data_IF_290800353674
#
_entry.id   IF_290800353674
#
_cell.length_a   1.000
_cell.length_b   1.000
_cell.length_c   1.000
_cell.angle_alpha   90.00
_cell.angle_beta   90.00
_cell.angle_gamma   90.00
#
_symmetry.space_group_name_H-M   'P 1'
#
loop_
_entity.id
_entity.type
_entity.pdbx_description
1 polymer ?
#
# COMPACT_ATOMS: atom_id res chain seq x y z
N UNK A 1 37.95 -39.05 -6.62
CA UNK A 1 37.59 -37.52 -6.52
C UNK A 1 36.39 -36.92 -6.23
N UNK A 2 35.15 -37.60 -6.54
CA UNK A 2 33.57 -37.32 -6.11
C UNK A 2 33.42 -36.74 -4.35
N UNK A 3 34.30 -37.66 -4.05
CA UNK A 3 33.61 -37.66 -2.14
C UNK A 3 34.57 -36.90 -1.09
N UNK A 4 35.91 -36.44 -2.07
CA UNK A 4 36.92 -35.41 -1.30
C UNK A 4 35.90 -34.38 -1.43
N UNK A 5 35.69 -33.66 -2.75
CA UNK A 5 34.81 -32.87 -3.12
C UNK A 5 33.46 -32.91 -2.06
N UNK A 6 32.59 -33.32 -2.17
CA UNK A 6 31.55 -33.44 -1.34
C UNK A 6 31.85 -33.34 0.70
N UNK A 7 33.06 -33.90 1.26
CA UNK A 7 33.67 -33.29 2.87
C UNK A 7 34.85 -32.01 2.85
N UNK A 8 34.70 -31.28 1.35
CA UNK A 8 35.33 -29.51 1.60
C UNK A 8 34.04 -29.48 1.48
N UNK A 9 32.94 -29.51 0.86
CA UNK A 9 31.84 -28.31 0.69
C UNK A 9 31.08 -28.56 2.16
N UNK A 10 31.17 -29.58 2.45
CA UNK A 10 30.52 -29.96 4.40
C UNK A 10 31.40 -28.82 5.14
N UNK A 11 32.75 -29.05 5.13
CA UNK A 11 33.41 -28.20 6.45
C UNK A 11 33.68 -26.55 6.09
N UNK A 12 33.26 -26.03 4.73
CA UNK A 12 33.06 -24.94 4.31
C UNK A 12 31.94 -24.36 5.12
N UNK A 13 30.67 -25.45 5.15
CA UNK A 13 29.34 -24.62 5.26
C UNK A 13 29.13 -24.97 7.50
N UNK A 14 30.17 -25.55 8.05
CA UNK A 14 30.30 -25.57 9.70
C UNK A 14 31.31 -24.28 9.64
N UNK A 15 32.49 -24.26 9.31
CA UNK A 15 33.13 -22.89 9.55
C UNK A 15 32.82 -21.78 8.95
N UNK A 16 31.81 -21.49 8.07
CA UNK A 16 31.19 -19.71 7.53
C UNK A 16 29.84 -19.62 8.25
N UNK A 17 28.83 -20.38 8.61
CA UNK A 17 28.40 -20.37 9.26
C UNK A 17 28.04 -19.18 10.56
N UNK A 18 29.46 -19.18 11.26
CA UNK A 18 29.48 -17.75 12.08
C UNK A 18 30.02 -16.49 11.00
N UNK A 19 30.33 -16.52 10.21
CA UNK A 19 30.60 -15.91 9.53
C UNK A 19 29.46 -15.02 8.53
N UNK A 20 28.37 -15.98 8.26
CA UNK A 20 27.23 -15.59 7.77
C UNK A 20 26.40 -15.18 8.73
N UNK A 21 26.11 -15.83 9.93
CA UNK A 21 25.52 -14.70 11.12
C UNK A 21 25.71 -13.94 11.48
N UNK A 22 27.03 -13.48 11.48
CA UNK A 22 28.07 -11.83 12.07
C UNK A 22 27.78 -11.17 10.97
N UNK A 23 27.69 -11.26 9.33
CA UNK A 23 27.17 -10.97 8.12
C UNK A 23 25.84 -10.11 8.39
N UNK A 24 24.76 -11.32 8.70
CA UNK A 24 23.36 -10.65 9.19
C UNK A 24 23.02 -10.24 10.22
N UNK A 25 23.95 -10.32 11.49
CA UNK A 25 24.07 -9.29 12.55
C UNK A 25 24.60 -7.94 11.63
N UNK A 26 25.19 -7.63 10.77
CA UNK A 26 26.04 -6.60 10.91
C UNK A 26 24.85 -5.96 10.09
N UNK A 27 24.61 -6.92 8.71
CA UNK A 27 23.41 -5.64 8.08
C UNK A 27 22.24 -5.32 9.16
N UNK A 28 21.90 -6.49 9.76
CA UNK A 28 20.56 -6.04 10.80
C UNK A 28 21.28 -4.70 11.82
N UNK A 29 21.98 -4.80 12.15
CA UNK A 29 22.99 -3.74 12.93
C UNK A 29 23.50 -2.42 12.39
N UNK A 30 23.67 -2.39 11.43
CA UNK A 30 23.53 -1.53 10.37
C UNK A 30 22.20 -0.67 9.92
N UNK A 31 21.32 -1.71 9.60
CA UNK A 31 20.16 -0.86 9.39
C UNK A 31 19.29 -0.48 10.52
N UNK A 32 19.63 -1.14 11.70
CA UNK A 32 18.89 -0.92 12.76
C UNK A 32 19.18 0.89 13.10
N UNK A 33 20.80 1.07 12.96
CA UNK A 33 21.68 1.92 13.38
C UNK A 33 21.45 3.56 12.12
N UNK A 34 21.49 3.14 11.00
CA UNK A 34 21.15 3.58 9.73
C UNK A 34 19.48 4.40 9.71
N UNK A 35 18.44 3.20 10.09
CA UNK A 35 17.50 4.08 10.47
C UNK A 35 16.98 4.92 11.24
N UNK A 36 17.62 4.76 12.74
CA UNK A 36 17.41 5.80 14.16
C UNK A 36 18.84 7.14 13.88
N UNK A 37 19.61 7.10 12.83
CA UNK A 37 20.47 8.18 12.89
C UNK A 37 19.88 8.67 12.07
N UNK A 38 19.18 8.80 10.84
CA UNK A 38 19.05 9.82 9.80
C UNK A 38 17.45 9.78 9.39
N UNK A 39 16.39 10.55 10.03
CA UNK A 39 15.49 10.92 8.89
C UNK A 39 14.75 11.19 7.83
N UNK A 40 16.07 11.19 6.98
CA UNK A 40 16.37 11.34 5.53
C UNK A 40 16.35 9.65 4.99
N UNK A 41 16.75 8.64 5.99
CA UNK A 41 16.84 7.33 5.22
C UNK A 41 15.24 6.53 5.32
N UNK A 42 14.67 6.85 6.40
CA UNK A 42 13.59 6.73 6.56
C UNK A 42 12.39 7.22 4.81
N UNK A 43 12.58 8.35 4.56
CA UNK A 43 12.34 8.49 3.25
C UNK A 43 12.90 7.89 1.79
N UNK A 44 14.15 7.45 2.14
CA UNK A 44 14.41 6.50 0.66
C UNK A 44 14.50 5.80 0.59
N UNK A 45 14.21 4.45 2.32
CA UNK A 45 13.63 3.17 2.21
C UNK A 45 12.66 3.14 2.21
N UNK A 46 11.79 4.27 2.29
CA UNK A 46 10.35 4.52 1.60
C UNK A 46 9.93 4.35 0.10
N UNK A 47 11.62 5.08 -0.26
CA UNK A 47 11.15 5.15 -2.06
C UNK A 47 11.71 3.86 -2.73
N UNK A 48 12.71 2.71 -2.17
CA UNK A 48 13.39 2.37 -2.01
C UNK A 48 12.08 0.66 -2.14
N UNK A 49 11.34 0.82 -1.17
CA UNK A 49 10.36 0.16 -0.83
C UNK A 49 9.02 -0.02 -2.04
N UNK A 50 8.64 1.47 -2.30
CA UNK A 50 7.51 2.16 -3.18
C UNK A 50 8.55 1.55 -4.49
N UNK A 51 9.91 0.99 -5.17
CA UNK A 51 9.91 1.00 -6.86
C UNK A 51 10.00 -0.88 -6.84
N UNK A 52 9.04 -1.59 -5.36
CA UNK A 52 7.90 -2.37 -6.31
C UNK A 52 7.02 -1.96 -7.20
N UNK A 53 7.47 -2.19 -8.86
CA UNK A 53 6.33 -1.31 -9.36
C UNK A 53 5.45 -1.79 -9.38
N UNK A 54 4.83 -2.60 -8.66
CA UNK A 54 3.25 -3.40 -9.18
C UNK A 54 2.47 -3.02 -7.56
N UNK A 55 3.17 -3.07 -6.04
CA UNK A 55 2.94 -2.37 -4.98
C UNK A 55 2.46 -1.00 -4.93
N UNK A 56 3.86 -0.45 -5.15
CA UNK A 56 3.57 1.55 -5.07
C UNK A 56 2.05 1.39 -5.81
N UNK A 57 1.63 1.41 -6.84
CA UNK A 57 0.67 1.65 -7.77
C UNK A 57 -0.46 1.60 -6.67
N UNK A 58 -0.44 0.38 -5.97
CA UNK A 58 -1.88 -0.18 -5.17
C UNK A 58 -2.25 0.76 -4.04
N UNK A 59 -0.92 0.85 -3.43
CA UNK A 59 -0.68 1.72 -2.16
C UNK A 59 -1.13 3.44 -2.25
N UNK A 60 -0.57 3.54 -3.54
CA UNK A 60 -0.89 5.13 -4.02
C UNK A 60 -2.50 5.21 -4.29
N UNK A 61 -3.39 4.17 -4.93
CA UNK A 61 -4.77 4.15 -4.83
C UNK A 61 -5.38 4.38 -3.55
N UNK A 62 -4.72 3.28 -3.08
CA UNK A 62 -5.42 3.19 -1.27
C UNK A 62 -5.39 4.56 -0.69
N UNK A 63 -4.21 5.01 -0.13
CA UNK A 63 -4.13 6.55 0.43
C UNK A 63 -5.02 7.56 -0.43
N UNK A 64 -5.03 7.65 -1.73
CA UNK A 64 -6.01 8.44 -2.46
C UNK A 64 -7.40 8.36 -2.38
N UNK A 65 -7.92 7.32 -1.79
CA UNK A 65 -9.09 7.22 -1.51
C UNK A 65 -9.66 6.96 -0.19
N UNK A 66 -8.61 7.08 0.78
CA UNK A 66 -8.65 7.23 1.86
C UNK A 66 -8.67 8.88 2.06
N UNK A 67 -8.42 9.51 1.70
CA UNK A 67 -8.13 10.76 1.63
C UNK A 67 -9.12 11.69 0.83
N UNK A 68 -9.60 11.19 -0.05
CA UNK A 68 -11.07 11.89 -0.65
C UNK A 68 -12.00 11.28 0.14
N UNK A 69 -12.08 10.29 0.84
CA UNK A 69 -13.58 9.70 1.43
C UNK A 69 -13.93 10.19 2.94
N UNK A 70 -12.45 10.55 3.31
CA UNK A 70 -12.18 11.39 4.48
C UNK A 70 -12.76 13.26 4.24
N UNK A 71 -12.45 13.74 3.42
CA UNK A 71 -12.76 14.41 2.36
C UNK A 71 -14.20 14.70 2.55
N UNK A 72 -14.87 13.78 1.84
CA UNK A 72 -16.13 13.40 1.37
C UNK A 72 -16.94 13.78 3.08
N UNK A 73 -16.59 12.70 3.82
CA UNK A 73 -17.37 12.57 5.14
C UNK A 73 -17.55 14.03 5.75
N UNK A 74 -15.91 14.78 5.59
CA UNK A 74 -16.11 16.12 6.84
C UNK A 74 -16.74 16.86 5.81
N UNK A 75 -16.71 16.99 4.29
CA UNK A 75 -17.86 17.91 3.60
C UNK A 75 -18.97 17.92 3.84
N UNK A 76 -19.22 16.78 4.05
CA UNK A 76 -20.89 16.18 4.37
C UNK A 76 -21.24 16.37 5.67
N UNK A 77 -20.07 16.88 6.71
CA UNK A 77 -20.52 16.77 7.81
C UNK A 77 -20.69 18.55 7.70
N UNK A 78 -20.41 19.37 6.70
CA UNK A 78 -20.26 20.77 6.48
C UNK A 78 -19.16 21.55 7.74
N UNK A 79 -17.98 20.82 8.15
CA UNK A 79 -16.54 21.41 8.35
C UNK A 79 -15.84 22.04 7.42
N UNK A 80 -15.36 23.10 7.73
CA UNK A 80 -14.25 23.89 7.05
C UNK A 80 -13.31 22.83 6.30
N UNK A 81 -13.03 23.16 5.05
CA UNK A 81 -11.83 22.20 4.27
C UNK A 81 -10.31 22.26 5.52
N UNK A 82 -9.55 23.02 5.67
CA UNK A 82 -8.50 23.14 6.33
C UNK A 82 -9.14 22.30 7.99
N UNK A 83 -10.26 21.95 7.99
CA UNK A 83 -10.27 21.14 9.63
C UNK A 83 -10.56 19.61 9.08
N UNK A 84 -11.16 19.18 8.18
CA UNK A 84 -11.07 18.19 6.77
C UNK A 84 -9.06 17.57 6.83
N UNK A 85 -8.74 19.04 5.84
CA UNK A 85 -7.31 18.38 5.65
C UNK A 85 -6.81 18.40 7.17
N UNK A 86 -7.27 18.81 8.38
CA UNK A 86 -6.03 18.13 9.57
C UNK A 86 -6.31 16.99 10.20
N UNK A 87 -7.78 16.77 10.08
CA UNK A 87 -7.67 15.21 10.13
C UNK A 87 -7.46 14.18 9.14
N UNK A 88 -7.40 14.55 8.17
CA UNK A 88 -6.48 13.37 7.00
C UNK A 88 -5.02 13.37 7.48
N UNK A 89 -4.60 14.61 7.83
CA UNK A 89 -3.08 14.60 7.87
C UNK A 89 -2.56 13.69 9.56
N UNK A 90 -3.42 13.60 10.38
CA UNK A 90 -3.26 12.82 11.80
C UNK A 90 -3.57 11.73 11.24
N UNK A 91 -4.59 11.29 10.41
CA UNK A 91 -5.28 9.46 10.29
C UNK A 91 -4.12 8.93 9.50
N UNK A 92 -3.65 9.51 8.46
CA UNK A 92 -2.42 9.22 7.13
C UNK A 92 -1.17 8.54 7.98
N UNK A 93 -0.33 7.34 8.11
CA UNK A 93 0.49 6.85 8.66
C UNK A 93 1.60 7.16 7.36
N UNK A 94 1.39 7.13 6.37
CA UNK A 94 2.59 7.60 5.16
C UNK A 94 3.19 8.83 4.96
N UNK A 95 4.41 9.10 5.49
CA UNK A 95 4.90 10.32 5.78
C UNK A 95 5.38 10.96 4.61
N UNK A 96 5.49 10.25 3.23
CA UNK A 96 5.38 11.61 2.13
C UNK A 96 4.00 12.22 1.38
N UNK A 97 2.68 12.09 2.34
CA UNK A 97 1.64 12.19 2.08
C UNK A 97 0.91 13.43 2.85
N UNK A 98 1.46 12.67 4.24
CA UNK A 98 1.34 13.42 5.73
C UNK A 98 2.10 14.77 5.37
N UNK A 99 3.40 15.11 4.36
CA UNK A 99 4.03 16.18 3.96
C UNK A 99 2.99 16.88 3.13
N UNK A 100 3.03 16.11 1.79
CA UNK A 100 2.21 16.44 0.95
C UNK A 100 1.02 17.07 1.70
N UNK A 101 -0.10 16.84 2.58
CA UNK A 101 -1.15 17.41 3.37
C UNK A 101 -0.54 18.90 3.78
N UNK A 102 0.24 18.93 4.93
CA UNK A 102 1.11 19.62 5.56
C UNK A 102 1.19 20.67 4.37
N UNK A 103 2.15 20.29 3.40
CA UNK A 103 2.59 21.61 2.59
C UNK A 103 1.00 21.95 1.67
N UNK A 104 -0.09 21.39 1.71
CA UNK A 104 -1.27 21.22 0.99
C UNK A 104 -1.91 23.05 1.86
N UNK A 105 -2.36 22.63 3.14
CA UNK A 105 -3.09 23.47 4.16
C UNK A 105 -1.97 24.81 4.43
N UNK A 106 -0.74 24.92 3.77
CA UNK A 106 -0.22 25.80 4.07
C UNK A 106 -0.33 26.60 2.90
N UNK A 107 -0.47 25.96 1.74
CA UNK A 107 -1.09 26.98 0.10
C UNK A 107 -2.23 27.42 0.62
N UNK A 108 -2.86 26.71 1.17
CA UNK A 108 -4.54 27.21 1.23
C UNK A 108 -4.83 28.57 2.27
N UNK A 109 -3.71 28.24 2.94
CA UNK A 109 -4.08 29.29 4.07
C UNK A 109 -3.79 30.66 3.30
N UNK A 110 -2.06 30.55 2.60
CA UNK A 110 -1.70 31.38 1.92
C UNK A 110 -2.73 32.19 0.71
N UNK A 111 -4.16 31.52 0.46
CA UNK A 111 -4.92 32.41 -0.03
C UNK A 111 -4.72 31.76 -1.54
N UNK A 112 -3.84 30.47 -1.76
CA UNK A 112 -3.80 29.46 -2.85
C UNK A 112 -4.79 28.27 -3.63
N UNK A 113 -5.20 28.26 -4.23
CA UNK A 113 -6.45 26.86 -4.71
C UNK A 113 -5.88 25.49 -4.17
N UNK A 114 -6.80 24.95 -3.78
CA UNK A 114 -6.58 23.35 -3.65
C UNK A 114 -5.92 22.52 -4.68
N UNK A 115 -7.01 22.62 -6.26
CA UNK A 115 -6.47 22.18 -7.62
C UNK A 115 -5.16 22.82 -7.80
N UNK A 116 -4.63 23.74 -7.81
CA UNK A 116 -3.30 24.06 -7.66
C UNK A 116 -2.51 23.73 -6.82
N UNK A 117 -2.16 23.21 -5.95
CA UNK A 117 -1.48 22.25 -5.45
C UNK A 117 -1.62 21.04 -6.41
N UNK A 118 -2.74 20.33 -6.62
CA UNK A 118 -2.96 19.35 -6.90
C UNK A 118 -2.29 18.97 -8.31
N UNK A 119 -2.01 19.96 -8.87
CA UNK A 119 -1.49 20.08 -10.55
C UNK A 119 -0.23 20.27 -10.37
N UNK A 120 0.60 20.62 -9.04
CA UNK A 120 1.80 20.80 -9.09
C UNK A 120 2.81 19.22 -8.07
N UNK A 121 2.05 18.93 -7.85
CA UNK A 121 2.13 17.94 -6.61
C UNK A 121 2.28 16.31 -7.12
N UNK A 122 3.50 15.38 -7.19
CA UNK A 122 3.31 14.32 -8.56
C UNK A 122 2.46 13.30 -7.76
N UNK A 123 2.34 13.49 -6.40
CA UNK A 123 1.46 12.48 -5.72
C UNK A 123 -0.30 12.31 -5.78
N UNK A 124 -0.52 13.53 -6.83
CA UNK A 124 -1.83 13.73 -6.97
C UNK A 124 -1.75 13.00 -8.81
N UNK A 125 -2.50 12.11 -8.85
CA UNK A 125 -2.93 12.29 -10.92
C UNK A 125 -3.99 13.32 -11.30
N UNK A 126 -3.29 13.97 -12.46
CA UNK A 126 -4.38 14.81 -13.22
C UNK A 126 -5.96 14.85 -12.91
N UNK A 127 -6.31 13.42 -12.59
CA UNK A 127 -7.72 13.49 -12.86
C UNK A 127 -8.05 14.26 -11.25
N UNK A 128 -7.48 14.19 -10.20
CA UNK A 128 -7.61 15.06 -9.04
C UNK A 128 -7.77 16.83 -9.12
N UNK A 129 -6.81 17.33 -9.93
CA UNK A 129 -6.95 18.20 -10.29
C UNK A 129 -8.34 18.91 -11.54
N UNK A 130 -8.64 17.94 -12.07
CA UNK A 130 -9.84 18.40 -12.95
C UNK A 130 -10.73 18.27 -11.94
N UNK A 131 -11.15 17.61 -11.03
CA UNK A 131 -12.03 17.11 -10.06
C UNK A 131 -12.14 18.38 -9.33
N UNK A 132 -11.40 18.83 -8.55
CA UNK A 132 -11.38 19.38 -7.63
C UNK A 132 -11.03 21.04 -7.84
N UNK A 133 -10.71 21.38 -8.99
CA UNK A 133 -11.19 22.51 -10.18
C UNK A 133 -12.50 22.88 -10.35
N UNK A 134 -13.04 21.83 -10.84
CA UNK A 134 -14.41 21.85 -11.20
C UNK A 134 -15.24 22.39 -9.85
N UNK A 135 -14.77 21.11 -8.56
CA UNK A 135 -15.51 21.62 -7.29
C UNK A 135 -15.42 22.95 -7.05
N UNK A 136 -14.48 23.48 -6.95
CA UNK A 136 -13.81 25.21 -6.11
C UNK A 136 -14.86 25.82 -6.91
N UNK A 137 -14.60 25.62 -8.16
CA UNK A 137 -15.45 26.45 -9.15
C UNK A 137 -17.14 26.98 -8.92
N UNK A 138 -17.54 25.46 -8.73
CA UNK A 138 -19.43 25.35 -8.68
C UNK A 138 -19.01 25.12 -7.09
N UNK A 139 -18.26 24.55 -5.81
CA UNK A 139 -18.96 25.32 -4.62
C UNK A 139 -19.09 23.75 -4.43
N UNK A 140 -19.31 22.59 -5.32
CA UNK A 140 -19.30 21.39 -5.13
C UNK A 140 -18.26 20.03 -4.33
N UNK A 141 -17.66 20.69 -3.63
CA UNK A 141 -16.56 20.30 -2.73
C UNK A 141 -17.08 18.59 -2.37
N UNK A 142 -17.96 18.59 -1.60
CA UNK A 142 -18.64 17.16 -1.75
C UNK A 142 -18.66 15.98 -2.79
N UNK A 143 -19.36 17.03 -3.21
CA UNK A 143 -19.85 15.85 -4.77
C UNK A 143 -18.79 15.40 -5.32
N UNK A 144 -17.96 16.37 -5.92
CA UNK A 144 -16.68 15.89 -6.68
C UNK A 144 -15.59 15.07 -5.73
N UNK A 145 -15.63 15.21 -4.84
CA UNK A 145 -14.77 14.84 -3.33
C UNK A 145 -15.51 12.91 -3.85
N UNK A 146 -16.61 12.55 -3.61
CA UNK A 146 -17.33 11.62 -3.52
C UNK A 146 -17.06 10.67 -4.82
N UNK A 147 -17.22 11.48 -6.20
CA UNK A 147 -16.83 11.28 -7.59
C UNK A 147 -15.71 10.44 -7.33
N UNK A 148 -14.30 11.33 -6.58
CA UNK A 148 -12.96 10.81 -6.57
C UNK A 148 -12.65 9.55 -6.07
N UNK A 149 -13.65 9.33 -5.00
CA UNK A 149 -13.37 8.31 -3.78
C UNK A 149 -14.05 7.40 -4.46
N UNK A 150 -14.79 7.31 -5.27
CA UNK A 150 -15.13 6.19 -6.32
C UNK A 150 -14.43 5.63 -7.56
N UNK A 151 -14.11 6.49 -7.81
CA UNK A 151 -12.74 6.29 -9.13
C UNK A 151 -11.35 5.61 -8.22
N UNK A 152 -11.28 5.93 -7.01
CA UNK A 152 -9.67 5.36 -6.85
C UNK A 152 -10.08 4.11 -6.32
N UNK A 153 -11.49 3.81 -5.73
CA UNK A 153 -11.85 2.65 -5.40
C UNK A 153 -11.98 1.58 -6.35
N UNK A 154 -12.75 2.29 -7.55
CA UNK A 154 -12.77 1.23 -8.65
C UNK A 154 -11.24 0.65 -9.16
N UNK A 155 -10.34 1.68 -9.03
CA UNK A 155 -8.88 1.45 -9.32
C UNK A 155 -8.45 0.69 -8.65
N UNK A 156 -8.64 0.86 -7.70
CA UNK A 156 -7.46 -0.46 -6.37
C UNK A 156 -8.65 -1.58 -6.60
N UNK A 157 -9.62 -1.61 -6.76
CA UNK A 157 -10.40 -2.90 -6.62
C UNK A 157 -9.64 -4.10 -8.52
N UNK A 158 -10.20 -3.28 -9.45
CA UNK A 158 -9.35 -3.57 -10.60
C UNK A 158 -8.36 -4.18 -10.82
N UNK A 159 -7.05 -3.60 -9.80
CA UNK A 159 -5.90 -4.03 -9.75
C UNK A 159 -5.65 -5.42 -8.34
N UNK A 160 -6.62 -4.73 -7.08
CA UNK A 160 -6.86 -5.82 -6.57
C UNK A 160 -7.07 -7.46 -7.33
N UNK A 161 -8.10 -7.50 -7.91
CA UNK A 161 -8.70 -8.44 -8.57
C UNK A 161 -7.69 -9.06 -9.95
N UNK A 162 -6.75 -8.26 -10.36
CA UNK A 162 -5.63 -8.93 -11.01
C UNK A 162 -4.88 -9.55 -10.52
N UNK A 163 -4.74 -9.40 -9.32
CA UNK A 163 -3.93 -9.71 -8.11
C UNK A 163 -4.14 -11.25 -7.64
N UNK A 164 -5.42 -11.13 -7.34
CA UNK A 164 -6.10 -11.95 -6.92
C UNK A 164 -6.37 -13.32 -7.84
N UNK A 165 -6.74 -12.69 -9.20
CA UNK A 165 -6.85 -14.16 -10.71
C UNK A 165 -5.06 -14.74 -10.84
N UNK A 166 -4.28 -14.22 -10.46
CA UNK A 166 -2.80 -14.47 -10.61
C UNK A 166 -2.80 -15.69 -9.30
N UNK A 167 -3.18 -15.24 -8.18
CA UNK A 167 -3.08 -16.18 -7.43
C UNK A 167 -3.98 -17.39 -6.83
N UNK A 168 -5.05 -17.54 -7.88
CA UNK A 168 -6.03 -17.82 -7.70
C UNK A 168 -5.67 -19.52 -7.65
N UNK A 169 -4.84 -19.77 -8.54
CA UNK A 169 -4.20 -21.18 -8.71
C UNK A 169 -3.60 -21.92 -7.48
N UNK A 170 -2.99 -20.80 -6.48
CA UNK A 170 -2.73 -21.09 -5.68
C UNK A 170 -3.69 -21.58 -4.40
N UNK A 171 -4.89 -20.96 -4.23
CA UNK A 171 -5.57 -21.09 -3.17
C UNK A 171 -6.43 -22.30 -3.45
N UNK A 172 -6.81 -21.79 -5.31
CA UNK A 172 -7.80 -22.98 -5.51
C UNK A 172 -7.00 -24.40 -5.69
N UNK A 173 -6.12 -24.99 -5.47
CA UNK A 173 -5.29 -26.54 -5.05
C UNK A 173 -5.31 -26.54 -3.71
N UNK A 174 -6.12 -25.60 -2.75
CA UNK A 174 -5.74 -25.79 -1.50
C UNK A 174 -7.41 -26.83 -0.48
N UNK A 175 -8.27 -25.95 -1.95
CA UNK A 175 -9.36 -26.01 -1.43
C UNK A 175 -10.17 -27.75 -2.15
N UNK A 176 -9.05 -28.34 -3.22
CA UNK A 176 -9.01 -29.55 -4.22
C UNK A 176 -8.94 -30.45 -2.87
N UNK A 177 -8.06 -30.32 -2.01
CA UNK A 177 -7.86 -31.16 -0.95
C UNK A 177 -9.13 -30.84 -0.08
N UNK A 178 -10.37 -30.23 0.19
CA UNK A 178 -11.24 -30.34 1.39
C UNK A 178 -12.06 -31.10 0.39
N UNK A 179 -12.00 -30.87 -0.74
CA UNK A 179 -13.53 -31.29 -1.80
C UNK A 179 -12.72 -32.65 -1.66
N UNK A 180 -11.97 -33.41 -2.31
CA UNK A 180 -11.85 -34.71 -1.58
C UNK A 180 -12.04 -34.88 -0.21
N UNK A 181 -11.17 -34.54 0.63
CA UNK A 181 -11.82 -35.19 2.34
C UNK A 181 -13.23 -35.29 2.28
N UNK A 182 -13.72 -34.11 1.90
CA UNK A 182 -15.76 -34.20 2.12
C UNK A 182 -15.97 -35.65 1.39
N UNK A 183 -15.84 -35.37 -0.04
CA UNK A 183 -16.34 -36.59 -0.73
C UNK A 183 -16.19 -38.02 -0.25
N UNK A 184 -14.25 -38.31 0.16
CA UNK A 184 -14.02 -39.41 0.85
C UNK A 184 -15.25 -39.54 2.37
N UNK A 185 -14.76 -38.93 3.27
CA UNK A 185 -16.04 -39.08 4.15
C UNK A 185 -17.60 -39.22 3.79
N UNK A 186 -18.03 -38.95 2.91
CA UNK A 186 -19.09 -39.07 2.57
C UNK A 186 -19.15 -40.51 2.16
N UNK A 187 -18.39 -40.79 0.86
CA UNK A 187 -18.22 -42.19 0.13
C UNK A 187 -17.82 -43.48 1.01
N UNK A 188 -17.69 -43.48 2.74
CA UNK A 188 -16.89 -44.48 3.70
C UNK A 188 -17.95 -44.18 4.67
N UNK A 189 -19.35 -43.52 4.61
CA UNK A 189 -20.39 -43.52 5.34
C UNK A 189 -21.61 -44.36 4.98
N UNK A 190 -21.30 -45.20 3.52
CA UNK A 190 -22.44 -46.31 3.33
C UNK A 190 -23.68 -46.00 3.40
N UNK A 191 -24.12 -44.76 3.32
CA UNK A 191 -25.31 -44.30 2.94
C UNK A 191 -25.88 -44.64 1.54
N UNK A 192 -25.98 -46.31 1.10
CA UNK A 192 -26.75 -46.60 0.17
C UNK A 192 -28.42 -45.70 0.19
N UNK A 193 -28.12 -44.63 -0.89
CA UNK A 193 -29.83 -44.03 -1.41
C UNK A 193 -30.11 -45.11 -2.15
N UNK A 194 -31.57 -45.67 -2.11
CA UNK A 194 -32.83 -46.30 -2.45
C UNK A 194 -33.45 -44.93 -2.68
#
# INVERSE_FOLDING_TARGET
MLTLTLIRCSQWFSQYSLIILLFILIISYSYYTIKHHNAKFRDIEQRCWLNLPYLGILLRYHQLHIIFQIMTITQQAGLPLLQGLKIITEQLTHSLYQRALTDMIAHITQGKSLSSFMRHNPLFPPICYQFISSAENSGQLQFFCQQLTHWFYHQLEERLDSVKTWLEPIFNDTDRIDYWHAYYCDVSSGVTTR
#
